data_IF_816369148419
#
_entry.id   IF_816369148419
#
_cell.length_a   1.000
_cell.length_b   1.000
_cell.length_c   1.000
_cell.angle_alpha   90.00
_cell.angle_beta   90.00
_cell.angle_gamma   90.00
#
_symmetry.space_group_name_H-M   'P 1'
#
loop_
_entity.id
_entity.type
_entity.pdbx_description
1 polymer ?
#
# COMPACT_ATOMS: atom_id res chain seq x y z
N UNK A 1 -28.49 21.00 1.42
CA UNK A 1 -27.91 19.98 1.17
C UNK A 1 -26.82 19.36 2.25
N UNK A 2 -26.17 20.14 3.15
CA UNK A 2 -25.67 19.89 4.54
C UNK A 2 -26.78 18.85 5.57
N UNK A 3 -28.00 19.02 5.51
CA UNK A 3 -28.89 18.00 6.32
C UNK A 3 -28.75 16.58 5.35
N UNK A 4 -28.55 16.52 4.07
CA UNK A 4 -28.74 15.44 3.33
C UNK A 4 -27.23 14.66 3.42
N UNK A 5 -26.24 15.00 3.88
CA UNK A 5 -24.60 15.11 3.81
C UNK A 5 -24.56 14.55 5.11
N UNK A 6 -25.13 15.24 6.06
CA UNK A 6 -25.67 14.71 7.66
C UNK A 6 -26.36 12.94 7.78
N UNK A 7 -27.32 12.89 7.25
CA UNK A 7 -28.12 11.94 6.77
C UNK A 7 -27.48 10.83 6.53
N UNK A 8 -26.45 10.91 5.48
CA UNK A 8 -25.75 9.65 5.44
C UNK A 8 -24.20 9.48 5.81
N UNK A 9 -23.80 10.69 6.27
CA UNK A 9 -22.59 10.55 7.31
C UNK A 9 -22.77 9.58 8.58
N UNK A 10 -21.90 9.11 9.10
CA UNK A 10 -21.56 8.77 10.49
C UNK A 10 -21.54 9.66 11.32
N UNK A 11 -22.01 9.80 12.66
CA UNK A 11 -22.30 11.00 13.80
C UNK A 11 -20.93 11.53 13.69
N UNK A 12 -20.65 12.86 13.40
CA UNK A 12 -19.45 13.40 13.35
C UNK A 12 -18.90 13.87 11.89
N UNK A 13 -18.95 12.65 11.10
CA UNK A 13 -18.38 12.25 10.05
C UNK A 13 -18.10 13.56 8.59
N UNK A 14 -18.90 14.67 8.65
CA UNK A 14 -19.30 15.66 7.71
C UNK A 14 -17.97 17.01 7.90
N UNK A 15 -17.26 16.76 6.77
CA UNK A 15 -16.72 18.29 6.85
C UNK A 15 -16.82 19.01 5.47
N UNK A 16 -16.85 20.41 5.97
CA UNK A 16 -16.51 21.06 5.07
C UNK A 16 -15.77 21.52 4.58
N UNK A 17 -14.08 20.99 3.90
CA UNK A 17 -13.13 21.30 3.77
C UNK A 17 -12.83 22.65 2.89
N UNK A 18 -13.79 23.51 2.43
CA UNK A 18 -13.55 24.73 1.90
C UNK A 18 -14.09 24.93 0.40
N UNK A 19 -13.36 25.94 -0.08
CA UNK A 19 -14.26 26.19 -1.48
C UNK A 19 -14.26 25.34 -2.10
N UNK A 20 -15.22 25.29 -3.85
CA UNK A 20 -15.29 23.85 -4.61
C UNK A 20 -13.50 23.40 -4.88
N UNK A 21 -13.58 22.40 -5.07
CA UNK A 21 -12.10 21.64 -4.97
C UNK A 21 -11.57 20.38 -3.70
N UNK A 22 -11.84 21.76 -2.66
CA UNK A 22 -10.86 21.49 -1.43
C UNK A 22 -11.33 20.11 -0.90
N UNK A 23 -12.86 19.49 -1.10
CA UNK A 23 -12.77 18.07 -0.51
C UNK A 23 -12.23 16.83 -1.27
N UNK A 24 -12.25 17.46 -2.85
CA UNK A 24 -11.51 16.40 -3.82
C UNK A 24 -10.10 16.63 -3.45
N UNK A 25 -9.33 17.20 -3.34
CA UNK A 25 -7.96 17.71 -2.83
C UNK A 25 -7.76 16.65 -1.47
N UNK A 26 -8.55 17.32 -0.52
CA UNK A 26 -8.44 16.40 0.68
C UNK A 26 -8.34 15.06 0.73
N UNK A 27 -9.43 14.47 0.01
CA UNK A 27 -9.71 12.63 -0.47
C UNK A 27 -8.40 12.54 -1.37
N UNK A 28 -7.79 12.86 -2.15
CA UNK A 28 -6.43 12.78 -2.84
C UNK A 28 -5.42 12.49 -1.75
N UNK A 29 -5.03 13.55 -0.98
CA UNK A 29 -4.19 13.45 -0.13
C UNK A 29 -4.48 12.02 0.83
N UNK A 30 -5.51 12.04 1.02
CA UNK A 30 -6.28 10.78 2.25
C UNK A 30 -5.85 9.52 1.50
N UNK A 31 -5.93 9.09 0.50
CA UNK A 31 -5.73 8.39 -0.45
C UNK A 31 -4.60 7.89 -0.40
N UNK A 32 -3.45 9.00 -1.00
CA UNK A 32 -2.31 8.89 -0.75
C UNK A 32 -1.57 8.33 0.22
N UNK A 33 -1.94 8.52 1.21
CA UNK A 33 -1.65 8.37 3.15
C UNK A 33 -2.12 6.77 2.88
N UNK A 34 -3.61 6.37 2.65
CA UNK A 34 -3.80 5.03 2.25
C UNK A 34 -2.70 3.89 1.45
N UNK A 35 -2.08 4.86 0.80
CA UNK A 35 -1.30 4.03 -0.06
C UNK A 35 -0.59 3.47 0.60
N UNK A 36 0.37 4.58 1.09
CA UNK A 36 1.67 4.30 2.36
C UNK A 36 1.65 2.94 3.39
N UNK A 37 0.29 3.19 3.93
CA UNK A 37 0.17 2.55 5.49
C UNK A 37 -0.16 1.18 4.86
N UNK A 38 -0.99 1.12 3.49
CA UNK A 38 -1.40 -0.49 3.46
C UNK A 38 0.27 -1.04 2.73
N UNK A 39 1.23 -0.19 1.75
CA UNK A 39 2.40 -0.70 1.87
C UNK A 39 2.91 -1.23 3.40
N UNK A 40 3.15 -0.36 3.77
CA UNK A 40 4.11 -0.76 5.49
C UNK A 40 3.27 -1.79 6.09
N UNK A 41 1.65 -2.06 5.68
CA UNK A 41 1.60 -3.24 6.27
C UNK A 41 1.57 -4.62 6.33
N UNK A 42 1.86 -4.58 4.41
CA UNK A 42 2.14 -5.88 3.61
C UNK A 42 3.67 -5.86 3.84
N UNK A 43 4.43 -5.17 3.88
CA UNK A 43 6.03 -5.57 4.09
C UNK A 43 6.58 -6.06 5.21
N UNK A 44 5.47 -5.28 6.45
CA UNK A 44 5.29 -5.57 8.06
C UNK A 44 5.27 -7.28 8.22
N UNK A 45 3.99 -7.61 7.68
CA UNK A 45 3.42 -9.06 7.85
C UNK A 45 4.47 -9.56 6.55
N UNK A 46 5.17 -9.45 5.63
CA UNK A 46 5.67 -10.52 5.15
C UNK A 46 7.15 -10.21 5.41
N UNK A 47 7.68 -9.70 6.62
CA UNK A 47 8.82 -9.82 7.58
C UNK A 47 8.12 -11.07 8.69
N UNK A 48 7.64 -10.55 8.64
CA UNK A 48 6.39 -11.82 9.84
C UNK A 48 6.54 -13.43 9.53
N UNK A 49 5.52 -13.15 8.08
CA UNK A 49 5.52 -14.57 7.72
C UNK A 49 7.29 -15.10 7.15
N UNK A 50 7.90 -14.47 7.19
CA UNK A 50 9.69 -15.08 6.67
C UNK A 50 10.57 -15.17 7.96
N UNK A 51 9.69 -14.89 9.07
CA UNK A 51 10.27 -15.53 10.12
C UNK A 51 10.45 -16.52 10.52
N UNK A 52 12.16 -17.22 11.00
CA UNK A 52 11.36 -18.51 11.53
C UNK A 52 11.01 -19.21 12.80
N UNK A 53 10.02 -18.47 13.06
CA UNK A 53 8.90 -18.77 14.08
C UNK A 53 7.87 -19.35 13.28
N UNK A 54 6.82 -19.91 13.65
CA UNK A 54 5.37 -20.48 13.82
C UNK A 54 4.51 -19.33 14.23
N UNK A 55 4.35 -18.20 13.66
CA UNK A 55 3.82 -16.97 14.29
C UNK A 55 2.15 -17.07 13.47
N UNK A 56 1.39 -16.76 14.18
CA UNK A 56 -0.55 -16.60 14.07
C UNK A 56 -0.31 -15.11 13.71
N UNK A 57 -0.62 -15.54 12.64
CA UNK A 57 -0.96 -13.53 11.97
C UNK A 57 -1.88 -13.35 12.08
N UNK A 58 -3.33 -14.15 12.42
CA UNK A 58 -4.32 -13.52 12.45
C UNK A 58 -4.63 -13.26 14.29
N UNK A 59 -4.02 -13.61 14.60
CA UNK A 59 -3.64 -13.56 16.29
C UNK A 59 -2.75 -12.10 16.28
N UNK A 60 -1.94 -11.91 16.05
CA UNK A 60 -0.92 -10.54 15.81
C UNK A 60 -2.11 -9.04 15.32
N UNK A 61 -2.61 -9.40 14.13
CA UNK A 61 -3.27 -8.76 13.68
C UNK A 61 -4.36 -8.08 14.64
N UNK A 62 -5.47 -9.31 15.31
CA UNK A 62 -5.70 -8.55 16.07
C UNK A 62 -5.78 -7.94 17.03
N UNK A 63 -4.48 -8.53 17.96
CA UNK A 63 -3.94 -8.35 18.93
C UNK A 63 -3.34 -6.55 18.96
N UNK A 64 -2.81 -6.28 17.91
CA UNK A 64 -2.43 -5.11 17.33
C UNK A 64 -3.34 -4.16 17.22
N UNK A 65 -4.35 -4.50 16.65
CA UNK A 65 -5.41 -3.63 16.52
C UNK A 65 -6.42 -3.05 17.71
N UNK A 66 -6.00 -3.66 18.71
CA UNK A 66 -6.84 -3.60 20.14
C UNK A 66 -6.55 -2.62 20.71
N UNK A 67 -5.12 -2.60 20.84
CA UNK A 67 -4.50 -1.25 21.34
C UNK A 67 -2.91 -0.69 21.45
N UNK A 68 -1.96 -1.35 20.00
CA UNK A 68 -1.25 -0.94 19.53
C UNK A 68 -1.44 0.64 18.47
N UNK A 69 -0.05 0.74 18.51
CA UNK A 69 0.10 2.81 18.12
C UNK A 69 -0.34 2.34 16.32
N UNK A 70 -0.14 1.36 15.67
CA UNK A 70 -1.02 1.15 14.29
C UNK A 70 -2.07 0.54 14.42
N UNK A 71 -3.02 0.75 15.53
CA UNK A 71 -4.47 0.33 15.25
C UNK A 71 -5.01 0.74 13.97
N UNK A 72 -5.45 0.39 13.17
CA UNK A 72 -6.64 1.40 12.10
C UNK A 72 -7.47 0.45 11.57
N UNK A 73 -8.30 0.57 11.10
CA UNK A 73 -9.67 0.17 10.30
C UNK A 73 -8.93 -0.59 9.39
N UNK A 74 -7.76 -0.24 8.59
CA UNK A 74 -6.75 -1.20 7.66
C UNK A 74 -6.32 -2.98 8.19
N UNK A 75 -5.71 -2.47 9.64
CA UNK A 75 -5.24 -3.49 10.10
C UNK A 75 -6.93 -4.40 10.54
N UNK A 76 -7.95 -3.63 11.07
CA UNK A 76 -9.07 -4.83 11.68
C UNK A 76 -9.24 -5.88 10.15
N UNK A 77 -9.62 -5.39 9.11
CA UNK A 77 -10.04 -5.74 7.76
C UNK A 77 -8.70 -6.77 7.59
N UNK A 78 -7.41 -6.63 7.25
CA UNK A 78 -6.40 -7.37 7.64
C UNK A 78 -6.59 -8.99 8.42
N UNK A 79 -7.30 -8.51 9.67
CA UNK A 79 -7.22 -9.40 10.40
C UNK A 79 -8.61 -10.22 10.29
N UNK A 80 -9.48 -9.56 9.43
CA UNK A 80 -10.64 -10.18 8.70
C UNK A 80 -10.20 -11.61 7.67
N UNK A 81 -9.15 -10.89 6.90
CA UNK A 81 -9.14 -11.16 5.25
C UNK A 81 -8.17 -12.62 5.96
N UNK A 82 -7.36 -12.51 6.67
CA UNK A 82 -6.53 -13.90 7.49
C UNK A 82 -7.12 -14.73 8.51
N UNK A 83 -8.46 -14.73 9.13
CA UNK A 83 -9.28 -15.24 9.48
C UNK A 83 -10.30 -16.33 8.38
N UNK A 84 -10.37 -15.87 7.39
CA UNK A 84 -10.77 -16.73 6.24
C UNK A 84 -9.58 -17.38 5.70
N UNK A 85 -8.49 -16.76 5.62
CA UNK A 85 -7.35 -17.50 4.56
C UNK A 85 -6.18 -17.23 5.17
N UNK A 86 -5.44 -17.90 6.09
CA UNK A 86 -4.10 -17.15 6.90
C UNK A 86 -3.26 -17.45 6.36
N UNK A 87 -2.92 -17.81 5.20
CA UNK A 87 -1.85 -17.42 4.47
C UNK A 87 -1.86 -16.91 3.09
N UNK A 88 -3.38 -15.89 2.77
CA UNK A 88 -3.77 -15.40 1.67
C UNK A 88 -3.25 -16.22 0.83
N UNK A 89 -3.44 -17.56 0.62
CA UNK A 89 -2.81 -18.47 -0.82
C UNK A 89 -4.29 -18.38 -2.01
N UNK A 90 -5.00 -18.03 -1.85
CA UNK A 90 -6.26 -17.48 -2.44
C UNK A 90 -6.17 -16.28 -3.16
N UNK A 91 -5.07 -15.53 -2.99
CA UNK A 91 -4.65 -14.44 -3.81
C UNK A 91 -3.25 -14.51 -4.57
N UNK A 92 -3.45 -13.25 -5.49
CA UNK A 92 -2.01 -12.56 -5.76
C UNK A 92 -1.94 -11.89 -5.64
N UNK A 93 -0.60 -11.34 -5.74
CA UNK A 93 0.19 -10.42 -5.11
C UNK A 93 0.19 -9.16 -6.10
N UNK A 94 -0.70 -9.09 -7.34
CA UNK A 94 -1.28 -8.23 -7.91
C UNK A 94 -2.42 -7.52 -7.64
N UNK A 95 -1.94 -5.69 -7.50
CA UNK A 95 -2.33 -4.75 -6.94
C UNK A 95 -2.84 -4.02 -8.20
N UNK A 96 -4.25 -4.11 -8.28
CA UNK A 96 -4.70 -3.13 -9.46
C UNK A 96 -4.83 -1.72 -9.15
N UNK A 97 -5.64 -0.69 -9.83
CA UNK A 97 -5.78 0.79 -9.87
C UNK A 97 -4.53 1.47 -10.13
N UNK A 98 -4.32 2.93 -8.95
CA UNK A 98 -3.18 4.08 -8.67
C UNK A 98 -3.56 5.07 -9.15
N UNK A 99 -4.61 5.59 -9.59
CA UNK A 99 -4.64 6.50 -10.08
C UNK A 99 -4.76 7.74 -9.59
N UNK A 100 -5.49 7.12 -8.54
CA UNK A 100 -5.63 8.67 -7.16
C UNK A 100 -4.45 8.44 -6.40
N UNK A 101 -3.24 7.77 -6.10
CA UNK A 101 -2.08 7.90 -6.13
C UNK A 101 -1.25 8.59 -6.47
N UNK A 102 -0.80 8.36 -7.84
CA UNK A 102 -0.29 8.78 -9.20
C UNK A 102 -0.71 10.70 -9.16
N UNK A 103 -1.88 10.85 -9.10
CA UNK A 103 -2.31 12.34 -8.89
C UNK A 103 -2.06 12.90 -7.59
N UNK A 104 -2.05 12.14 -6.30
CA UNK A 104 -1.38 12.62 -5.40
C UNK A 104 0.36 13.19 -5.86
N UNK A 105 0.84 12.01 -6.15
CA UNK A 105 2.30 12.34 -6.61
C UNK A 105 2.84 13.24 -7.27
N UNK A 106 1.72 13.30 -8.58
CA UNK A 106 2.09 14.62 -9.41
C UNK A 106 1.91 16.00 -8.77
N UNK A 107 1.10 16.06 -7.96
CA UNK A 107 0.49 17.10 -7.51
C UNK A 107 1.43 17.49 -6.47
N UNK A 108 2.53 16.90 -5.82
CA UNK A 108 3.48 16.60 -4.82
C UNK A 108 4.64 17.58 -5.33
N UNK A 109 4.69 16.78 -6.74
CA UNK A 109 5.72 17.16 -7.47
C UNK A 109 5.71 18.88 -7.77
N UNK A 110 4.49 19.01 -8.27
CA UNK A 110 4.32 20.40 -8.75
C UNK A 110 4.18 21.39 -7.54
N UNK A 111 3.44 21.28 -6.35
CA UNK A 111 3.87 21.76 -4.75
C UNK A 111 5.50 22.00 -4.16
N UNK A 112 6.05 21.46 -5.04
CA UNK A 112 7.56 20.99 -4.68
C UNK A 112 7.77 20.12 -3.21
N UNK A 113 6.47 19.28 -2.67
CA UNK A 113 6.33 18.59 -1.42
C UNK A 113 6.92 17.21 -1.83
N UNK A 114 7.88 17.30 -0.98
CA UNK A 114 8.29 15.83 -0.79
C UNK A 114 7.48 14.94 -0.28
N UNK A 115 7.39 13.68 -1.03
CA UNK A 115 6.12 12.53 -0.83
C UNK A 115 6.66 10.88 -0.75
N UNK A 116 8.39 11.08 -0.36
CA UNK A 116 8.95 9.65 -0.55
C UNK A 116 8.18 8.28 -0.31
N UNK A 117 7.52 8.01 0.73
CA UNK A 117 6.62 7.28 1.27
C UNK A 117 5.37 6.76 0.48
N UNK A 118 4.84 7.64 0.09
CA UNK A 118 3.60 7.56 -0.95
C UNK A 118 3.99 7.39 -2.15
N UNK A 119 5.32 7.51 -3.10
CA UNK A 119 5.53 8.06 -3.99
C UNK A 119 6.36 6.57 -4.56
N UNK A 120 6.92 5.81 -3.29
CA UNK A 120 7.18 4.70 -3.19
C UNK A 120 6.11 3.58 -3.24
N UNK A 121 5.10 3.96 -2.47
CA UNK A 121 4.14 2.68 -2.53
C UNK A 121 3.35 2.81 -3.71
N UNK A 122 3.70 3.73 -4.66
CA UNK A 122 2.69 3.80 -5.56
C UNK A 122 3.54 2.65 -6.65
N UNK A 123 4.70 3.15 -6.50
CA UNK A 123 5.92 2.34 -7.49
C UNK A 123 5.54 0.99 -7.33
N UNK A 124 5.46 0.66 -6.13
CA UNK A 124 5.36 -0.84 -5.66
C UNK A 124 4.28 -1.14 -6.41
N UNK A 125 3.36 -0.45 -6.21
CA UNK A 125 2.02 -0.81 -6.81
C UNK A 125 2.40 -1.31 -8.64
N UNK A 126 2.91 -0.26 -8.97
CA UNK A 126 3.42 -0.72 -10.77
C UNK A 126 4.29 -1.46 -10.55
N UNK A 127 4.94 -2.44 -9.43
CA UNK A 127 6.32 -2.96 -9.60
C UNK A 127 5.42 -4.84 -9.21
N UNK A 128 4.33 -4.74 -8.63
CA UNK A 128 3.55 -5.86 -8.18
C UNK A 128 2.65 -6.48 -9.22
N UNK A 129 2.80 -5.97 -10.51
CA UNK A 129 2.12 -6.27 -12.00
C UNK A 129 3.44 -6.89 -12.82
N UNK A 130 4.61 -6.76 -12.35
CA UNK A 130 5.53 -7.21 -13.00
C UNK A 130 6.07 -8.80 -13.30
N UNK A 131 6.20 -9.36 -13.23
CA UNK A 131 7.47 -10.74 -12.78
C UNK A 131 8.23 -10.93 -13.39
N UNK A 132 8.72 -10.49 -14.44
CA UNK A 132 10.42 -10.53 -15.20
C UNK A 132 10.09 -9.07 -15.40
N UNK A 133 11.32 -8.10 -15.02
CA UNK A 133 11.66 -6.70 -15.62
C UNK A 133 12.89 -6.64 -16.76
N UNK A 134 12.65 -5.82 -17.78
CA UNK A 134 13.99 -5.00 -18.41
C UNK A 134 15.20 -5.06 -17.35
N UNK A 135 14.75 -3.78 -16.75
CA UNK A 135 15.68 -3.60 -15.16
C UNK A 135 16.01 -4.36 -15.17
N UNK A 136 15.74 -5.40 -14.44
CA UNK A 136 16.30 -6.55 -13.81
C UNK A 136 17.38 -7.05 -14.81
N UNK A 137 16.83 -7.45 -16.23
CA UNK A 137 17.28 -8.31 -17.07
C UNK A 137 19.25 -6.98 -17.70
N UNK A 138 18.94 -5.88 -17.51
CA UNK A 138 19.89 -5.11 -17.24
C UNK A 138 21.15 -5.44 -16.59
N UNK A 139 20.43 -5.16 -15.20
CA UNK A 139 21.15 -5.22 -13.94
C UNK A 139 22.14 -6.60 -13.73
N UNK A 140 21.30 -8.08 -14.48
CA UNK A 140 21.51 -9.60 -14.35
C UNK A 140 22.95 -9.14 -15.53
N UNK A 141 22.69 -8.83 -16.40
CA UNK A 141 23.81 -8.73 -17.94
C UNK A 141 25.05 -7.65 -17.62
N UNK A 142 24.63 -7.19 -16.81
CA UNK A 142 26.11 -5.94 -16.79
C UNK A 142 26.59 -6.40 -15.71
N UNK A 143 26.18 -7.09 -14.38
CA UNK A 143 26.75 -7.79 -13.18
C UNK A 143 27.63 -8.97 -13.86
N UNK A 144 27.02 -10.03 -15.20
CA UNK A 144 27.65 -11.28 -15.74
C UNK A 144 29.13 -10.65 -16.15
N UNK A 145 29.33 -9.37 -17.00
CA UNK A 145 30.26 -8.81 -17.64
C UNK A 145 31.33 -8.49 -16.99
N UNK A 146 30.74 -7.41 -15.88
CA UNK A 146 32.19 -6.85 -14.98
C UNK A 146 32.32 -8.02 -14.22
N UNK A 147 31.78 -8.90 -13.52
CA UNK A 147 32.01 -9.70 -12.13
C UNK A 147 31.78 -10.74 -12.80
N UNK A 148 32.08 -11.33 -13.65
CA UNK A 148 31.35 -13.27 -14.38
C UNK A 148 30.50 -13.77 -13.33
N UNK A 149 29.34 -12.79 -12.41
CA UNK A 149 28.46 -13.40 -11.73
C UNK A 149 27.38 -14.23 -12.56
N UNK A 150 27.33 -15.70 -12.14
CA UNK A 150 26.07 -16.64 -13.03
C UNK A 150 24.79 -15.69 -12.65
N UNK A 151 24.42 -15.87 -14.37
CA UNK A 151 22.66 -15.43 -14.37
C UNK A 151 21.88 -16.38 -14.24
N UNK A 152 20.49 -16.41 -14.34
CA UNK A 152 19.64 -17.32 -14.46
C UNK A 152 19.36 -17.01 -15.74
N UNK A 153 19.15 -18.09 -16.71
CA UNK A 153 18.60 -18.06 -18.42
C UNK A 153 17.26 -17.84 -18.30
N UNK A 154 16.90 -17.34 -19.29
CA UNK A 154 15.10 -17.56 -19.63
C UNK A 154 14.88 -18.82 -20.23
N UNK A 155 13.67 -19.55 -19.65
CA UNK A 155 13.42 -20.60 -20.30
C UNK A 155 12.12 -20.65 -21.50
#
# INVERSE_FOLDING_TARGET
MIPLLESVARPDGYLHCGPSGAGHYVKMVHNGIEYAMLQALGEGFEMLRSAPYDLDMTAIARDWNNGCVIRSWMLELLGDALEGDPRLDTLTGDVGGGETGRWMVETAMELGVPTPSIALSLLMRFRSRQDDTFAGRVVAAVRREFGGHAVKEAE
#
